data_IF_679871365343
#
_entry.id   IF_679871365343
#
_cell.length_a   1.000
_cell.length_b   1.000
_cell.length_c   1.000
_cell.angle_alpha   90.00
_cell.angle_beta   90.00
_cell.angle_gamma   90.00
#
_symmetry.space_group_name_H-M   'P 1'
#
loop_
_entity.id
_entity.type
_entity.pdbx_description
1 polymer ?
#
# COMPACT_ATOMS: atom_id res chain seq x y z
N UNK A 1 6.55 4.89 0.31
CA UNK A 1 6.15 3.70 -1.06
C UNK A 1 4.51 3.94 -0.73
N UNK A 2 3.87 4.35 -1.30
CA UNK A 2 2.30 4.28 -1.29
C UNK A 2 1.23 3.78 -2.29
N UNK A 3 0.27 3.31 -1.49
CA UNK A 3 -1.21 2.57 -2.98
C UNK A 3 -1.76 3.73 -3.50
N UNK A 4 -2.03 4.30 -4.37
CA UNK A 4 -2.61 5.88 -4.86
C UNK A 4 -4.08 5.51 -5.27
N UNK A 5 -5.11 5.18 -4.46
CA UNK A 5 -6.26 4.95 -4.82
C UNK A 5 -7.32 5.84 -5.02
N UNK A 6 -6.85 7.14 -5.24
CA UNK A 6 -7.61 8.48 -5.84
C UNK A 6 -8.11 8.04 -7.00
N UNK A 7 -7.43 7.68 -7.80
CA UNK A 7 -7.98 7.36 -9.75
C UNK A 7 -8.45 6.23 -9.69
N UNK A 8 -9.24 5.77 -10.23
CA UNK A 8 -9.90 4.48 -10.91
C UNK A 8 -9.03 3.54 -11.31
N UNK A 9 -7.54 3.99 -11.91
CA UNK A 9 -6.75 2.79 -11.47
C UNK A 9 -5.68 2.65 -10.44
N UNK A 10 -5.68 1.81 -9.87
CA UNK A 10 -5.39 1.86 -8.38
C UNK A 10 -3.47 1.87 -8.67
N UNK A 11 -2.78 2.36 -8.24
CA UNK A 11 -1.35 2.15 -8.55
C UNK A 11 0.06 2.13 -7.28
N UNK A 12 0.72 1.43 -7.31
CA UNK A 12 1.54 1.77 -6.52
C UNK A 12 2.77 2.90 -6.91
N UNK A 13 2.86 3.83 -6.25
CA UNK A 13 3.71 5.09 -6.23
C UNK A 13 5.00 5.47 -5.36
N UNK A 14 5.90 5.91 -5.72
CA UNK A 14 7.30 5.43 -4.90
C UNK A 14 7.62 4.49 -4.73
N UNK A 15 7.84 3.74 -5.54
CA UNK A 15 8.08 2.03 -5.01
C UNK A 15 9.63 2.05 -4.60
N UNK A 16 10.28 2.84 -4.38
CA UNK A 16 11.99 3.24 -4.13
C UNK A 16 11.94 3.24 -2.68
N UNK A 17 10.48 4.15 -2.54
CA UNK A 17 10.59 4.53 -1.16
C UNK A 17 10.30 3.12 0.30
N UNK A 18 11.22 2.33 0.78
CA UNK A 18 10.66 1.05 1.19
C UNK A 18 10.61 1.34 2.86
N UNK A 19 10.81 2.82 3.03
CA UNK A 19 10.93 3.29 4.67
C UNK A 19 9.70 3.39 4.94
N UNK A 20 8.28 3.40 4.42
CA UNK A 20 7.57 3.76 4.75
C UNK A 20 6.17 3.35 3.62
N UNK A 21 5.05 2.79 4.47
CA UNK A 21 3.96 2.26 3.53
C UNK A 21 2.53 2.75 4.06
N UNK A 22 1.88 3.35 2.91
CA UNK A 22 0.43 3.61 3.16
C UNK A 22 -0.32 3.69 2.04
N UNK A 23 -1.76 4.11 2.93
CA UNK A 23 -2.84 3.84 1.28
C UNK A 23 -3.23 5.71 1.38
N UNK A 24 -3.26 5.93 0.30
CA UNK A 24 -3.66 7.30 -0.16
C UNK A 24 -4.76 7.30 -0.92
N UNK A 25 -5.94 8.35 -0.44
CA UNK A 25 -7.36 8.57 -0.67
C UNK A 25 -7.69 9.89 -0.56
N UNK A 26 -8.63 10.11 -1.23
CA UNK A 26 -9.08 11.74 -1.57
C UNK A 26 -10.32 11.73 -0.66
N UNK A 27 -11.32 10.08 -0.43
CA UNK A 27 -12.12 9.81 0.42
C UNK A 27 -12.69 8.60 0.68
N UNK A 28 -13.28 8.30 1.94
CA UNK A 28 -13.44 6.77 2.14
C UNK A 28 -13.95 6.20 1.50
N UNK A 29 -15.05 6.62 0.66
CA UNK A 29 -16.28 5.85 -0.44
C UNK A 29 -15.81 5.22 -0.99
N UNK A 30 -14.85 6.06 -2.00
CA UNK A 30 -13.93 5.90 -3.07
C UNK A 30 -12.65 4.99 -2.60
N UNK A 31 -12.15 4.68 -1.10
CA UNK A 31 -11.32 4.35 -0.92
C UNK A 31 -11.77 2.17 -0.76
N UNK A 32 -13.17 2.45 -0.30
CA UNK A 32 -13.88 1.04 -0.14
C UNK A 32 -13.96 0.78 -1.33
N UNK A 33 -14.70 1.33 -2.53
CA UNK A 33 -15.01 0.91 -3.84
C UNK A 33 -13.61 0.49 -4.50
N UNK A 34 -12.63 0.32 -4.26
CA UNK A 34 -11.33 0.32 -5.16
C UNK A 34 -10.25 -0.74 -4.03
N UNK A 35 -10.81 -0.70 -2.70
CA UNK A 35 -10.20 -1.73 -1.67
C UNK A 35 -9.79 -3.05 -2.33
N UNK A 36 -10.89 -3.53 -3.21
CA UNK A 36 -10.49 -5.33 -3.62
C UNK A 36 -9.48 -5.45 -4.59
N UNK A 37 -9.26 -4.34 -5.38
CA UNK A 37 -8.10 -4.18 -5.94
C UNK A 37 -6.54 -3.80 -5.80
N UNK A 38 -6.48 -3.81 -4.74
CA UNK A 38 -5.13 -4.14 -3.66
C UNK A 38 -5.23 -4.60 -2.64
N UNK A 39 -6.10 -5.01 -2.18
CA UNK A 39 -6.42 -5.89 -0.98
C UNK A 39 -8.35 -5.99 0.05
N UNK A 40 -7.70 -5.17 1.20
CA UNK A 40 -8.94 -5.08 1.39
C UNK A 40 -8.70 -3.72 3.16
N UNK A 41 -9.82 -3.50 3.69
CA UNK A 41 -10.32 -2.48 4.40
C UNK A 41 -10.46 -3.20 5.38
N UNK A 42 -9.78 -2.99 6.77
CA UNK A 42 -10.57 -3.61 8.33
C UNK A 42 -9.83 -3.06 9.49
N UNK A 43 -10.46 -2.71 10.50
CA UNK A 43 -10.12 -1.85 11.56
C UNK A 43 -10.01 -0.29 11.24
N UNK A 44 -9.96 0.21 10.59
CA UNK A 44 -9.29 1.80 10.27
C UNK A 44 -8.44 1.81 9.57
N UNK A 45 -7.99 0.32 9.28
CA UNK A 45 -6.16 0.19 8.19
C UNK A 45 -6.61 -0.50 6.77
N UNK A 46 -5.81 0.10 5.95
CA UNK A 46 -5.84 -1.03 4.86
C UNK A 46 -4.87 -2.59 4.65
N UNK A 47 -5.32 -3.38 4.38
CA UNK A 47 -4.54 -4.32 4.42
C UNK A 47 -3.86 -4.65 2.89
N UNK A 48 -2.99 -4.45 2.31
CA UNK A 48 -2.39 -4.47 0.99
C UNK A 48 -2.04 -6.00 0.80
N UNK A 49 -2.49 -6.62 -0.62
CA UNK A 49 -2.04 -7.99 -0.74
C UNK A 49 -0.29 -8.10 -1.15
N UNK A 50 0.73 -8.63 -0.62
CA UNK A 50 2.46 -8.48 -1.03
C UNK A 50 2.73 -8.90 -2.39
N UNK A 51 1.52 -10.13 -2.66
CA UNK A 51 1.83 -10.31 -4.23
C UNK A 51 1.22 -9.19 -5.29
N UNK A 52 0.04 -8.44 -4.89
CA UNK A 52 -0.09 -7.35 -5.69
C UNK A 52 1.11 -5.90 -5.50
N UNK A 53 1.70 -5.71 -4.62
CA UNK A 53 2.73 -4.99 -4.46
C UNK A 53 3.96 -5.33 -5.49
N UNK A 54 4.30 -6.30 -5.23
CA UNK A 54 5.32 -7.33 -6.22
C UNK A 54 5.17 -7.09 -7.81
N UNK A 55 3.23 -7.57 -7.97
CA UNK A 55 3.06 -7.39 -9.09
C UNK A 55 3.34 -5.56 -9.79
N UNK A 56 2.69 -4.71 -8.99
CA UNK A 56 2.79 -3.21 -9.22
C UNK A 56 3.92 -2.92 -9.36
N UNK A 57 5.26 -3.30 -8.55
CA UNK A 57 6.79 -2.98 -8.41
C UNK A 57 7.48 -3.08 -9.64
N UNK A 58 8.51 -2.01 -9.47
CA UNK A 58 9.42 -2.27 -10.70
C UNK A 58 10.07 -3.92 -11.21
N UNK A 59 10.01 -4.86 -10.12
CA UNK A 59 10.43 -6.58 -10.31
C UNK A 59 11.39 -6.60 -10.54
N UNK A 60 12.63 -5.80 -10.21
CA UNK A 60 13.95 -6.03 -10.27
C UNK A 60 14.52 -6.66 -9.72
N UNK A 61 15.51 -7.62 -9.18
CA UNK A 61 16.11 -8.47 -7.90
C UNK A 61 16.29 -7.27 -6.92
N UNK A 62 16.65 -6.58 -7.53
CA UNK A 62 17.38 -5.30 -6.21
C UNK A 62 16.05 -4.75 -5.82
N UNK A 63 14.75 -4.60 -6.26
CA UNK A 63 14.02 -4.18 -5.40
C UNK A 63 12.98 -5.37 -5.33
N UNK A 64 13.49 -6.28 -5.39
CA UNK A 64 12.24 -7.22 -4.66
C UNK A 64 13.30 -7.84 -3.82
N UNK A 65 14.62 -7.66 -3.75
CA UNK A 65 15.30 -8.30 -1.95
C UNK A 65 15.48 -6.76 -1.16
N UNK A 66 14.99 -5.90 -1.44
CA UNK A 66 15.06 -4.71 -0.77
C UNK A 66 13.41 -4.89 -0.30
N UNK A 67 12.32 -4.99 -0.92
CA UNK A 67 11.09 -5.05 -0.55
C UNK A 67 10.78 -6.42 0.44
N UNK A 68 11.42 -7.41 0.40
CA UNK A 68 11.63 -8.49 1.48
C UNK A 68 12.02 -7.86 3.09
N UNK A 69 12.83 -6.84 2.60
CA UNK A 69 13.81 -6.68 4.06
C UNK A 69 12.45 -5.65 4.46
N UNK A 70 11.51 -5.18 3.55
CA UNK A 70 10.53 -4.13 4.36
C UNK A 70 9.39 -5.23 4.89
N UNK A 71 9.52 -6.04 4.26
CA UNK A 71 8.03 -7.35 4.93
C UNK A 71 8.95 -7.97 6.12
N UNK A 72 10.17 -7.88 6.39
CA UNK A 72 11.03 -8.80 7.10
C UNK A 72 10.60 -7.83 8.52
N UNK A 73 10.69 -6.17 8.33
CA UNK A 73 10.63 -5.47 9.08
C UNK A 73 8.84 -4.57 9.53
N UNK A 74 8.02 -5.00 8.64
CA UNK A 74 6.79 -5.21 8.97
C UNK A 74 6.14 -6.46 9.96
N UNK A 75 6.63 -7.55 9.81
CA UNK A 75 6.49 -8.81 10.33
C UNK A 75 7.18 -8.96 11.63
N UNK A 76 7.83 -8.39 11.69
CA UNK A 76 8.73 -7.76 13.18
C UNK A 76 8.29 -6.86 14.34
N UNK A 77 7.28 -5.95 13.44
CA UNK A 77 6.34 -4.37 13.81
C UNK A 77 5.01 -5.19 13.97
N UNK A 78 4.29 -6.61 13.70
CA UNK A 78 3.47 -6.57 13.99
C UNK A 78 2.35 -5.96 12.94
N UNK A 79 2.69 -5.88 11.77
CA UNK A 79 1.64 -5.03 10.52
C UNK A 79 2.20 -6.03 9.25
N UNK A 80 2.37 -7.43 9.26
CA UNK A 80 2.15 -8.46 8.20
C UNK A 80 1.47 -9.71 8.73
N UNK A 81 0.21 -9.79 8.29
CA UNK A 81 -0.66 -11.05 8.25
C UNK A 81 -1.24 -11.39 7.29
N UNK A 82 -0.65 -12.75 7.17
CA UNK A 82 -1.06 -13.77 5.95
C UNK A 82 -1.05 -13.39 4.79
N UNK A 83 -0.07 -12.95 4.04
CA UNK A 83 0.57 -12.00 3.08
C UNK A 83 -0.20 -10.75 2.81
N UNK A 84 -0.52 -10.02 3.91
CA UNK A 84 -1.25 -8.33 3.32
C UNK A 84 -0.08 -7.71 4.77
N UNK A 85 0.14 -6.42 3.95
CA UNK A 85 1.01 -5.39 4.95
C UNK A 85 -0.26 -4.31 5.24
N UNK A 86 -0.29 -4.28 6.89
CA UNK A 86 -1.03 -3.59 7.08
C UNK A 86 -0.41 -2.04 6.85
N UNK A 87 -1.32 -1.28 6.38
CA UNK A 87 -1.02 0.33 5.95
C UNK A 87 -1.81 1.48 6.43
N UNK A 88 -1.51 2.37 7.17
CA UNK A 88 -2.22 3.44 7.31
C UNK A 88 -3.13 4.13 6.45
N UNK A 89 -4.27 5.06 6.54
CA UNK A 89 -5.07 5.51 5.09
C UNK A 89 -4.60 6.57 5.38
N UNK A 90 -3.86 7.52 4.08
CA UNK A 90 -3.60 8.93 4.26
C UNK A 90 -4.84 9.46 3.37
N UNK A 91 -5.80 10.77 4.22
CA UNK A 91 -6.24 11.51 3.30
C UNK A 91 -5.43 12.46 2.58
N UNK A 92 -5.83 12.44 1.42
CA UNK A 92 -4.77 13.76 0.55
C UNK A 92 -5.93 14.98 1.31
N UNK A 93 -5.47 15.89 1.88
CA UNK A 93 -6.07 17.51 2.14
C UNK A 93 -6.79 18.01 0.61
N UNK A 94 -7.77 18.78 0.91
CA UNK A 94 -8.35 19.88 -0.54
C UNK A 94 -6.58 20.36 -0.59
N UNK A 95 -6.04 20.41 -1.88
CA UNK A 95 -5.29 20.75 -2.53
C UNK A 95 -5.90 22.15 -2.59
N UNK A 96 -5.41 23.17 -1.50
CA UNK A 96 -5.88 24.62 -1.72
C UNK A 96 -4.41 24.68 -2.80
N UNK A 97 -4.92 25.04 -4.27
CA UNK A 97 -3.89 25.47 -5.36
C UNK A 97 -3.92 27.05 -5.25
#
# INVERSE_FOLDING_TARGET
>A
MYVDARHNDVRLAEPHDLTRFSVVTDDPQTLTERAGQFGRLADGSAFVRCDWIRASGPGTSEWTAAFEKMLAFAASSGWLHEGHIQAHIVRSGPDIG
#
